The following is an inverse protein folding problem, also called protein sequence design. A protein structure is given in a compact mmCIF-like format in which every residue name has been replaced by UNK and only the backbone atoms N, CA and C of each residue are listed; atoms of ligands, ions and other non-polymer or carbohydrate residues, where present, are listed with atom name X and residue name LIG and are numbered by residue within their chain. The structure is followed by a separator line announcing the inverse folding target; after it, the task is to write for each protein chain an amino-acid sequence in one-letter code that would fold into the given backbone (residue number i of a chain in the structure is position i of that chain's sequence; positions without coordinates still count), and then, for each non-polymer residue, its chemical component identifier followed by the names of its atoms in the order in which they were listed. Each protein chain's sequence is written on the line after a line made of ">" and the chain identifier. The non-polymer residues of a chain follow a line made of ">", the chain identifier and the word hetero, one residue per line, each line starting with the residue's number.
data_IF_533638956527
#
_entry.id   IF_533638956527
#
_cell.length_a   1.000
_cell.length_b   1.000
_cell.length_c   1.000
_cell.angle_alpha   90.00
_cell.angle_beta   90.00
_cell.angle_gamma   90.00
#
_symmetry.space_group_name_H-M   'P 1'
#
loop_
_entity.id
_entity.type
_entity.pdbx_description
1 polymer ?
#
# COMPACT_ATOMS: atom_id res chain seq x y z
N UNK A 1 -4.85 -5.35 6.06
CA UNK A 1 -3.92 -4.80 5.36
C UNK A 1 -2.25 -5.17 5.58
N UNK A 2 -2.37 -4.99 6.65
CA UNK A 2 -0.44 -5.37 7.34
C UNK A 2 0.04 -7.03 6.79
N UNK A 3 -0.87 -7.66 6.37
CA UNK A 3 -0.39 -9.35 5.87
C UNK A 3 -0.34 -9.03 4.27
N UNK A 4 -0.99 -8.37 3.41
CA UNK A 4 -0.90 -7.87 1.59
C UNK A 4 0.67 -7.71 1.75
N UNK A 5 1.18 -6.98 2.16
CA UNK A 5 2.30 -6.21 2.12
C UNK A 5 3.38 -7.06 2.87
N UNK A 6 3.05 -7.81 3.88
CA UNK A 6 4.01 -8.79 4.06
C UNK A 6 4.38 -10.10 3.46
N UNK A 7 2.98 -10.68 2.76
CA UNK A 7 2.64 -11.53 1.52
C UNK A 7 3.92 -11.04 0.22
N UNK A 8 3.84 -9.77 0.11
CA UNK A 8 4.60 -8.84 -1.28
C UNK A 8 5.87 -8.72 -0.78
N UNK A 9 6.62 -9.04 0.39
CA UNK A 9 7.68 -9.38 0.54
C UNK A 9 8.31 -7.98 1.40
N UNK A 10 7.68 -7.11 2.26
CA UNK A 10 7.66 -5.88 2.74
C UNK A 10 7.90 -6.70 4.22
N UNK A 11 9.05 -6.38 4.73
CA UNK A 11 9.59 -7.36 6.19
C UNK A 11 9.82 -6.35 7.37
N UNK A 12 10.19 -5.14 6.71
CA UNK A 12 10.49 -4.31 8.17
C UNK A 12 9.38 -3.33 8.33
N UNK A 13 8.93 -3.35 10.11
CA UNK A 13 7.69 -2.60 10.45
C UNK A 13 8.05 -0.88 10.07
N UNK A 14 8.77 -0.38 10.12
CA UNK A 14 8.63 0.80 9.46
C UNK A 14 8.73 1.28 7.98
N UNK A 15 8.63 0.56 6.90
CA UNK A 15 8.57 0.39 5.72
C UNK A 15 6.82 0.10 5.80
N UNK A 16 6.58 -0.86 6.37
CA UNK A 16 4.82 -1.21 6.59
C UNK A 16 4.32 -0.26 7.03
N UNK A 17 5.03 0.65 8.29
CA UNK A 17 4.40 1.84 8.65
C UNK A 17 3.71 2.91 7.18
N UNK A 18 5.22 3.41 6.50
CA UNK A 18 4.76 4.11 5.77
C UNK A 18 3.75 3.92 4.61
N UNK A 19 4.28 2.75 4.26
CA UNK A 19 2.95 1.98 3.14
C UNK A 19 1.67 1.96 3.46
N UNK A 20 1.66 1.79 4.76
CA UNK A 20 -0.16 2.08 5.15
C UNK A 20 -0.48 3.33 5.61
N UNK A 21 0.51 4.33 5.78
CA UNK A 21 0.22 5.67 6.17
C UNK A 21 -0.21 5.76 7.87
N UNK A 22 0.44 5.22 8.24
CA UNK A 22 -0.15 4.72 9.84
C UNK A 22 1.64 5.35 10.78
N UNK A 23 0.96 5.21 11.75
CA UNK A 23 2.25 5.63 12.76
C UNK A 23 3.20 4.28 13.55
N UNK A 24 4.57 4.43 13.29
CA UNK A 24 5.07 3.15 14.26
C UNK A 24 4.68 2.53 15.11
N UNK A 25 4.64 3.37 16.17
CA UNK A 25 3.65 2.49 17.37
C UNK A 25 2.38 1.54 16.90
N UNK A 26 1.55 2.28 16.02
CA UNK A 26 0.60 1.77 16.27
C UNK A 26 0.20 0.55 14.75
N UNK A 27 1.86 0.40 14.12
CA UNK A 27 2.06 -0.62 13.62
C UNK A 27 2.82 -2.03 14.16
N UNK A 28 3.88 -1.39 15.27
CA UNK A 28 4.30 -2.10 16.33
C UNK A 28 3.04 -3.01 17.34
N UNK A 29 1.82 -2.28 17.52
CA UNK A 29 0.70 -2.58 18.21
C UNK A 29 0.25 -3.47 17.34
N UNK A 30 0.23 -3.64 15.87
CA UNK A 30 -0.86 -4.36 15.08
C UNK A 30 -0.23 -5.17 14.75
N UNK A 31 1.44 -5.72 14.73
CA UNK A 31 2.60 -6.53 14.55
C UNK A 31 2.33 -7.81 15.73
N UNK A 32 2.29 -7.18 16.89
CA UNK A 32 1.84 -8.01 17.97
C UNK A 32 1.16 -8.38 18.01
N UNK A 33 -0.15 -8.01 17.55
CA UNK A 33 -1.65 -8.83 17.87
C UNK A 33 -1.48 -9.95 16.63
N UNK A 34 -1.07 -10.01 15.89
CA UNK A 34 -0.51 -10.63 14.50
C UNK A 34 0.23 -11.74 14.78
N UNK A 35 1.13 -11.31 16.15
CA UNK A 35 2.16 -12.65 16.57
C UNK A 35 1.67 -13.28 17.63
N UNK A 36 0.88 -12.88 18.51
CA UNK A 36 0.14 -13.50 19.53
C UNK A 36 -1.09 -14.38 18.94
N UNK A 37 -1.37 -14.08 17.67
CA UNK A 37 -2.48 -15.26 16.75
C UNK A 37 -1.93 -16.09 16.25
N UNK A 38 -0.42 -15.81 16.17
CA UNK A 38 0.34 -17.34 15.82
C UNK A 38 0.78 -16.92 14.62
N UNK A 39 0.56 -15.95 13.64
CA UNK A 39 0.30 -15.36 12.42
C UNK A 39 1.49 -15.37 11.82
N UNK A 40 2.27 -14.72 12.44
CA UNK A 40 3.90 -13.78 12.34
C UNK A 40 4.83 -14.05 13.02
N UNK A 41 5.55 -13.99 13.33
CA UNK A 41 6.97 -14.16 14.12
C UNK A 41 8.01 -12.48 13.52
N UNK A 42 8.47 -12.16 14.83
CA UNK A 42 9.51 -11.12 14.76
C UNK A 42 11.10 -11.50 15.12
N UNK A 43 11.89 -11.92 13.72
CA UNK A 43 12.73 -11.82 14.63
C UNK A 43 13.66 -10.35 14.16
N UNK A 44 15.43 -10.96 14.97
CA UNK A 44 16.15 -9.40 14.43
C UNK A 44 16.76 -9.35 13.09
N UNK A 45 16.83 -8.48 12.65
CA UNK A 45 17.38 -7.92 10.94
C UNK A 45 18.85 -8.42 11.16
N UNK A 46 19.58 -9.84 10.35
CA UNK A 46 20.93 -10.61 10.62
C UNK A 46 21.63 -9.12 10.02
N UNK A 47 21.37 -8.10 9.15
CA UNK A 47 22.27 -6.52 9.02
C UNK A 47 22.43 -5.41 9.88
N UNK A 48 20.92 -5.76 10.53
CA UNK A 48 21.24 -4.53 11.70
C UNK A 48 19.69 -5.25 12.86
N UNK A 49 20.92 -5.48 13.93
CA UNK A 49 20.21 -5.98 15.11
C UNK A 49 19.50 -4.97 15.82
N UNK A 50 19.34 -3.95 15.57
CA UNK A 50 18.55 -2.65 15.76
C UNK A 50 17.38 -3.28 15.44
N UNK A 51 17.01 -3.59 14.07
CA UNK A 51 15.75 -3.85 13.18
C UNK A 51 15.27 -5.41 13.66
N UNK A 52 13.89 -5.16 13.58
CA UNK A 52 12.84 -6.23 13.25
C UNK A 52 12.77 -6.62 11.67
N UNK A 53 12.88 -7.77 11.56
CA UNK A 53 11.84 -8.77 10.27
C UNK A 53 11.01 -9.26 10.38
N UNK A 54 9.82 -9.01 9.85
CA UNK A 54 8.35 -9.74 9.90
C UNK A 54 8.56 -10.77 9.15
N UNK A 55 8.20 -12.10 9.33
CA UNK A 55 7.63 -13.35 8.70
C UNK A 55 6.63 -13.96 8.84
N UNK A 56 6.56 -15.02 8.14
CA UNK A 56 4.84 -16.04 8.32
C UNK A 56 5.14 -16.70 9.17
N UNK A 57 4.60 -17.10 9.95
CA UNK A 57 4.77 -18.10 11.48
C UNK A 57 3.92 -19.65 10.61
N UNK A 58 4.88 -20.97 10.61
CA UNK A 58 5.00 -22.02 10.01
C UNK A 58 3.03 -21.73 10.46
N UNK A 59 2.68 -22.23 11.09
CA UNK A 59 0.99 -22.24 11.71
C UNK A 59 0.00 -21.06 10.91
N UNK A 60 0.64 -20.18 10.27
CA UNK A 60 0.15 -19.04 9.30
C UNK A 60 0.19 -19.28 8.05
N UNK A 61 0.59 -20.64 7.99
CA UNK A 61 0.43 -21.49 5.97
C UNK A 61 -0.33 -21.41 5.44
N UNK A 62 -1.80 -22.15 6.53
CA UNK A 62 -3.42 -22.36 5.84
C UNK A 62 -3.87 -20.52 5.71
N UNK A 63 -3.86 -20.33 6.66
CA UNK A 63 -3.99 -18.34 6.61
C UNK A 63 -3.60 -17.97 4.88
N UNK A 64 -2.35 -18.23 4.93
CA UNK A 64 -1.77 -17.50 4.07
C UNK A 64 -2.22 -18.09 2.51
N UNK A 65 -2.67 -19.50 2.46
CA UNK A 65 -3.14 -20.26 1.59
C UNK A 65 -4.63 -19.30 1.15
N UNK A 66 -5.33 -19.25 2.33
CA UNK A 66 -6.83 -18.85 1.85
C UNK A 66 -6.63 -17.18 1.45
N UNK A 67 -5.82 -16.24 2.19
CA UNK A 67 -5.81 -14.96 1.94
C UNK A 67 -5.22 -15.37 -0.33
N UNK A 68 -4.40 -16.25 -0.20
CA UNK A 68 -4.26 -16.60 -1.49
C UNK A 68 -5.36 -16.93 -2.61
N UNK A 69 -6.34 -17.24 -2.23
CA UNK A 69 -7.55 -17.64 -2.89
C UNK A 69 -8.25 -17.08 -2.93
N UNK A 70 -8.33 -16.06 -1.90
CA UNK A 70 -9.35 -14.76 -1.90
C UNK A 70 -8.71 -13.90 -3.02
N UNK A 71 -7.78 -13.77 -2.89
CA UNK A 71 -6.89 -12.70 -4.17
C UNK A 71 -6.94 -13.44 -6.15
N UNK A 72 -7.22 -14.77 -5.57
CA UNK A 72 -7.28 -15.27 -7.23
C UNK A 72 -8.37 -15.44 -7.48
N UNK A 73 -9.48 -15.59 -6.48
CA UNK A 73 -10.65 -15.23 -6.58
C UNK A 73 -11.30 -14.04 -7.20
N UNK A 74 -10.78 -12.70 -6.57
CA UNK A 74 -10.85 -11.72 -6.81
C UNK A 74 -10.81 -10.93 -8.29
N UNK A 75 -9.16 -11.18 -8.24
CA UNK A 75 -8.59 -11.57 -9.88
C UNK A 75 -9.41 -12.50 -10.98
N UNK A 76 -10.07 -13.19 -10.83
CA UNK A 76 -10.85 -14.21 -12.17
C UNK A 76 -11.91 -13.58 -12.02
N UNK A 77 -13.08 -13.04 -10.93
CA UNK A 77 -13.81 -11.89 -11.04
C UNK A 77 -13.67 -10.69 -12.16
N UNK A 78 -12.61 -10.33 -11.78
CA UNK A 78 -12.23 -8.98 -12.50
C UNK A 78 -12.17 -9.16 -13.81
N UNK A 79 -11.34 -10.02 -14.06
CA UNK A 79 -11.02 -10.75 -15.29
C UNK A 79 -12.18 -11.64 -16.52
N UNK A 80 -13.78 -11.78 -15.54
CA UNK A 80 -14.74 -11.84 -16.19
C UNK A 80 -15.63 -10.84 -16.06
N UNK A 81 -15.47 -9.53 -15.85
CA UNK A 81 -16.41 -8.47 -16.15
C UNK A 81 -15.22 -7.04 -16.39
N UNK A 82 -14.14 -7.21 -17.11
CA UNK A 82 -13.27 -6.24 -17.62
C UNK A 82 -12.83 -7.47 -18.78
N UNK A 83 -12.88 -8.59 -19.06
CA UNK A 83 -12.34 -9.10 -19.87
C UNK A 83 -10.54 -9.42 -19.82
N UNK A 84 -10.10 -10.83 -19.94
CA UNK A 84 -8.54 -10.74 -19.90
C UNK A 84 -7.94 -10.00 -20.31
N UNK A 85 -7.59 -9.47 -21.74
CA UNK A 85 -6.75 -8.63 -21.96
C UNK A 85 -6.82 -7.26 -21.84
N UNK A 86 -7.73 -6.45 -21.18
CA UNK A 86 -8.43 -5.30 -20.17
C UNK A 86 -7.67 -5.51 -18.48
N UNK A 87 -7.45 -6.34 -18.28
CA UNK A 87 -7.14 -7.37 -16.92
C UNK A 87 -5.45 -7.13 -16.98
N UNK A 88 -5.10 -7.66 -17.99
CA UNK A 88 -3.58 -7.69 -18.68
C UNK A 88 -3.13 -5.84 -18.17
N UNK A 89 -3.01 -5.63 -19.29
CA UNK A 89 -3.07 -4.45 -19.87
C UNK A 89 -3.29 -3.23 -18.67
N UNK A 90 -4.11 -3.51 -17.63
CA UNK A 90 -4.11 -2.95 -16.39
C UNK A 90 -2.85 -3.49 -15.66
N UNK A 91 -2.47 -4.48 -15.23
CA UNK A 91 -1.95 -5.12 -14.52
C UNK A 91 -0.08 -4.74 -15.10
N UNK A 92 -0.07 -4.52 -16.48
CA UNK A 92 1.83 -4.31 -16.85
C UNK A 92 1.22 -2.63 -16.69
N UNK A 93 0.43 -2.08 -17.04
CA UNK A 93 0.54 -0.47 -17.12
C UNK A 93 0.80 -0.17 -15.18
N UNK A 94 0.16 -0.35 -14.52
CA UNK A 94 0.80 -0.53 -12.53
C UNK A 94 1.87 -0.85 -12.79
N UNK A 95 2.24 -1.70 -12.86
CA UNK A 95 3.41 -2.42 -12.42
C UNK A 95 5.30 -1.51 -13.72
N UNK A 96 4.28 -0.86 -14.59
CA UNK A 96 5.36 -0.45 -15.15
C UNK A 96 5.94 0.76 -13.98
N UNK A 97 7.62 0.61 -14.27
CA UNK A 97 8.12 1.99 -13.69
C UNK A 97 7.92 3.68 -14.54
N UNK A 98 7.08 4.00 -13.38
CA UNK A 98 6.10 5.66 -14.05
C UNK A 98 7.38 6.68 -13.42
N UNK A 99 8.49 5.91 -13.01
CA UNK A 99 9.52 7.72 -13.25
C UNK A 99 9.40 8.48 -11.86
N UNK A 100 9.79 9.76 -11.33
CA UNK A 100 9.85 10.77 -10.57
C UNK A 100 8.05 11.09 -10.60
N UNK A 101 7.11 11.31 -9.31
CA UNK A 101 5.94 11.77 -9.24
C UNK A 101 6.09 12.89 -10.07
N UNK A 102 5.27 13.57 -10.85
CA UNK A 102 5.40 14.80 -11.30
C UNK A 102 4.95 15.96 -10.31
N UNK A 103 5.65 17.04 -10.40
CA UNK A 103 5.30 18.12 -9.36
C UNK A 103 4.68 18.82 -9.71
N UNK A 104 3.18 19.19 -9.49
CA UNK A 104 2.28 19.84 -10.42
C UNK A 104 2.21 21.02 -9.11
N UNK A 105 3.20 21.73 -10.18
CA UNK A 105 3.00 23.66 -9.15
C UNK A 105 1.96 24.22 -9.09
N UNK A 106 2.11 24.94 -8.29
CA UNK A 106 0.29 25.89 -7.41
C UNK A 106 0.13 26.40 -8.96
N UNK A 107 -1.12 25.98 -9.69
CA UNK A 107 -1.18 27.29 -10.78
C UNK A 107 -1.92 28.86 -9.79
N UNK A 108 -1.16 29.50 -9.76
CA UNK A 108 -1.78 30.37 -8.91
C UNK A 108 -3.13 30.99 -9.97
N UNK A 109 -3.86 31.11 -9.98
CA UNK A 109 -5.51 31.49 -10.84
C UNK A 109 -5.18 32.85 -10.78
N UNK A 110 -4.54 33.65 -11.50
CA UNK A 110 -4.76 34.83 -11.79
C UNK A 110 -6.85 35.42 -11.90
N UNK A 111 -7.27 35.53 -10.70
CA UNK A 111 -8.87 36.07 -11.10
C UNK A 111 -8.46 37.57 -11.31
N UNK A 112 -8.52 37.66 -12.66
CA UNK A 112 -8.91 39.28 -12.96
C UNK A 112 -10.55 39.73 -12.77
N UNK A 113 -10.08 39.80 -11.10
CA UNK A 113 -11.30 41.19 -11.07
C UNK A 113 -11.41 42.53 -12.21
N UNK A 114 -12.52 42.45 -12.96
CA UNK A 114 -12.41 43.89 -13.67
C UNK A 114 -12.77 44.88 -12.88
N UNK A 115 -12.11 45.40 -12.45
CA UNK A 115 -12.85 46.87 -11.78
C UNK A 115 -13.81 47.77 -12.48
N UNK A 116 -14.61 47.24 -11.95
CA UNK A 116 -15.81 48.58 -12.75
C UNK A 116 -16.05 49.50 -11.93
N UNK A 117 -15.17 50.59 -12.29
CA UNK A 117 -15.60 51.96 -12.05
C UNK A 117 -17.04 52.16 -12.52
N UNK A 118 -18.47 52.17 -11.55
CA UNK A 118 -19.75 52.87 -11.96
C UNK A 118 -19.29 54.16 -11.12
N UNK A 119 -19.34 55.13 -11.92
CA UNK A 119 -20.01 56.54 -11.41
C UNK A 119 -20.69 56.82 -10.23
N UNK A 120 -20.45 58.41 -9.89
CA UNK A 120 -21.00 59.20 -8.83
C UNK A 120 -20.66 60.23 -8.13
N UNK A 121 -19.94 60.90 -7.68
CA UNK A 121 -20.89 62.24 -7.53
C UNK A 121 -20.27 63.38 -8.18
#
# INVERSE_FOLDING_TARGET
>A
MTMIYVHAGVRRPSELARLLGVTRQSMNTALRELEQKGLIYMAPDPEDARCKLVSFAPEGTAMRQEALEIVLTLEAELEARLGTKTVSDLARIVSADWGEAPVVGKRTIRRNVAAGKKKKA
#
